data_IF_522872305972
#
_entry.id   IF_522872305972
#
_cell.length_a   1.000
_cell.length_b   1.000
_cell.length_c   1.000
_cell.angle_alpha   90.00
_cell.angle_beta   90.00
_cell.angle_gamma   90.00
#
_symmetry.space_group_name_H-M   'P 1'
#
loop_
_entity.id
_entity.type
_entity.pdbx_description
1 polymer ?
#
# COMPACT_ATOMS: atom_id res chain seq x y z
N UNK A 1 -51.76 16.96 -14.14
CA UNK A 1 -50.72 17.73 -14.84
C UNK A 1 -50.42 18.50 -13.43
N UNK A 2 -51.32 19.84 -13.28
CA UNK A 2 -51.30 20.67 -12.25
C UNK A 2 -51.18 20.15 -11.06
N UNK A 3 -51.89 18.85 -10.58
CA UNK A 3 -51.78 18.24 -8.95
C UNK A 3 -50.18 17.94 -9.04
N UNK A 4 -49.74 17.24 -9.90
CA UNK A 4 -48.30 16.51 -9.80
C UNK A 4 -46.99 17.61 -9.38
N UNK A 5 -47.09 18.99 -10.48
CA UNK A 5 -46.27 19.96 -9.95
C UNK A 5 -46.30 20.69 -8.42
N UNK A 6 -47.56 20.59 -8.49
CA UNK A 6 -47.76 21.01 -6.68
C UNK A 6 -47.49 20.46 -5.93
N UNK A 7 -47.79 19.17 -6.02
CA UNK A 7 -47.06 18.20 -5.23
C UNK A 7 -45.37 18.19 -4.79
N UNK A 8 -44.60 17.75 -6.10
CA UNK A 8 -42.99 18.42 -5.99
C UNK A 8 -42.96 19.84 -5.58
N UNK A 9 -43.50 20.93 -5.95
CA UNK A 9 -43.18 22.07 -5.36
C UNK A 9 -43.43 22.41 -3.71
N UNK A 10 -44.28 21.52 -3.01
CA UNK A 10 -44.69 21.37 -1.93
C UNK A 10 -43.42 20.40 -1.11
N UNK A 11 -43.17 19.28 -1.52
CA UNK A 11 -42.04 18.50 -1.12
C UNK A 11 -41.02 19.72 -0.93
N UNK A 12 -40.30 19.64 -2.24
CA UNK A 12 -39.22 20.66 -2.14
C UNK A 12 -39.22 22.02 -1.09
N UNK A 13 -40.12 22.71 -0.82
CA UNK A 13 -40.51 23.68 0.20
C UNK A 13 -40.38 22.85 1.93
N UNK A 14 -40.78 21.31 1.55
CA UNK A 14 -40.45 21.19 3.43
C UNK A 14 -39.49 20.45 3.19
N UNK A 15 -38.77 19.86 2.48
CA UNK A 15 -37.53 19.93 2.39
C UNK A 15 -36.36 20.70 2.84
N UNK A 16 -36.69 22.24 2.04
CA UNK A 16 -35.81 23.47 2.54
C UNK A 16 -36.31 24.22 3.70
N UNK A 17 -37.73 23.93 4.34
CA UNK A 17 -37.62 23.61 5.84
C UNK A 17 -36.52 23.55 7.29
N UNK A 18 -36.47 24.25 7.98
CA UNK A 18 -35.48 24.51 9.21
C UNK A 18 -35.04 22.74 9.40
N UNK A 19 -36.20 21.78 8.75
CA UNK A 19 -35.54 20.69 9.53
C UNK A 19 -35.06 20.25 8.96
N UNK A 20 -35.23 19.96 7.55
CA UNK A 20 -34.44 19.60 6.20
C UNK A 20 -33.02 19.92 6.38
N UNK A 21 -33.01 21.21 6.41
CA UNK A 21 -31.59 21.55 5.69
C UNK A 21 -31.23 21.11 7.41
N UNK A 22 -31.21 21.31 8.61
CA UNK A 22 -30.73 20.62 9.43
C UNK A 22 -30.30 19.07 9.55
N UNK A 23 -31.23 18.16 8.62
CA UNK A 23 -31.06 17.20 8.15
C UNK A 23 -30.29 16.74 6.91
N UNK A 24 -29.37 17.67 6.37
CA UNK A 24 -28.63 18.09 5.03
C UNK A 24 -27.39 18.45 6.07
N UNK A 25 -27.26 19.71 6.77
CA UNK A 25 -26.24 19.81 7.01
C UNK A 25 -25.52 19.28 8.39
N UNK A 26 -26.06 18.42 8.74
CA UNK A 26 -25.06 16.84 9.91
C UNK A 26 -24.21 16.19 9.19
N UNK A 27 -24.85 15.43 8.27
CA UNK A 27 -24.39 14.39 7.39
C UNK A 27 -23.32 15.29 6.75
N UNK A 28 -23.25 16.54 6.00
CA UNK A 28 -21.89 17.40 5.71
C UNK A 28 -20.91 17.56 6.52
N UNK A 29 -21.47 17.93 7.54
CA UNK A 29 -20.68 18.47 8.85
C UNK A 29 -19.92 16.90 9.18
N UNK A 30 -20.20 15.95 9.29
CA UNK A 30 -19.58 14.65 9.93
C UNK A 30 -19.07 13.85 8.36
N UNK A 31 -18.83 14.43 7.01
CA UNK A 31 -18.20 14.56 6.16
C UNK A 31 -17.17 15.00 6.42
N UNK A 32 -17.49 16.65 6.97
CA UNK A 32 -16.58 17.57 7.06
C UNK A 32 -15.49 17.08 8.16
N UNK A 33 -15.75 16.52 8.84
CA UNK A 33 -15.17 16.31 10.93
C UNK A 33 -14.55 14.61 10.39
N UNK A 34 -14.71 13.73 8.95
CA UNK A 34 -13.80 12.95 8.72
C UNK A 34 -12.95 13.03 8.13
N UNK A 35 -13.12 13.70 7.12
CA UNK A 35 -12.08 14.66 6.08
C UNK A 35 -11.20 15.34 6.95
N UNK A 36 -11.58 16.08 7.71
CA UNK A 36 -10.44 17.08 8.75
C UNK A 36 -9.68 15.59 9.61
N UNK A 37 -10.26 15.12 10.60
CA UNK A 37 -9.96 14.03 11.37
C UNK A 37 -8.91 13.34 10.61
N UNK A 38 -9.49 12.86 9.79
CA UNK A 38 -8.51 11.10 9.22
C UNK A 38 -7.42 11.87 8.30
N UNK A 39 -7.51 13.44 7.94
CA UNK A 39 -6.18 14.26 7.58
C UNK A 39 -5.17 14.26 8.05
N UNK A 40 -5.39 14.78 9.98
CA UNK A 40 -4.34 14.46 11.34
C UNK A 40 -4.28 12.99 11.16
N UNK A 41 -5.00 11.76 11.54
CA UNK A 41 -4.74 10.63 11.39
C UNK A 41 -3.68 9.54 10.37
N UNK A 42 -3.37 10.62 9.58
CA UNK A 42 -2.65 10.11 8.26
C UNK A 42 -1.24 10.77 8.80
N UNK A 43 -1.23 11.45 9.87
CA UNK A 43 0.17 12.18 10.22
C UNK A 43 0.54 11.71 11.76
N UNK A 44 -0.05 10.56 12.17
CA UNK A 44 0.04 10.17 13.57
C UNK A 44 0.73 8.49 13.02
N UNK A 45 1.53 8.63 12.47
CA UNK A 45 2.58 7.17 12.18
C UNK A 45 3.19 7.30 13.29
N UNK A 46 3.28 6.29 14.24
CA UNK A 46 4.73 6.21 15.06
C UNK A 46 5.93 6.43 14.46
N UNK A 47 6.18 7.86 14.64
CA UNK A 47 7.30 8.33 14.33
C UNK A 47 8.66 8.19 15.08
N UNK A 48 8.87 7.29 14.70
CA UNK A 48 10.43 6.66 14.59
C UNK A 48 11.17 7.35 13.66
N UNK A 49 11.96 8.05 14.86
CA UNK A 49 13.12 8.87 13.52
C UNK A 49 13.86 8.19 12.48
N UNK A 50 13.51 8.85 11.36
CA UNK A 50 14.65 8.15 10.33
C UNK A 50 16.09 8.11 10.82
N UNK A 51 16.41 6.92 10.71
CA UNK A 51 18.05 5.93 10.99
C UNK A 51 18.77 5.58 10.38
N UNK A 52 19.92 5.99 10.15
CA UNK A 52 20.97 5.38 9.24
C UNK A 52 21.10 3.88 9.70
N UNK A 53 21.23 3.49 8.46
CA UNK A 53 21.91 1.97 7.85
C UNK A 53 22.92 1.56 7.51
N UNK A 54 24.46 1.08 7.56
CA UNK A 54 25.09 0.91 6.52
C UNK A 54 25.26 -0.78 6.09
N UNK A 55 25.39 -0.98 4.66
CA UNK A 55 25.70 -2.05 3.77
C UNK A 55 26.71 -1.89 3.00
N UNK A 56 26.97 -3.15 3.19
CA UNK A 56 28.39 -4.10 2.67
C UNK A 56 28.22 -4.69 1.69
N UNK A 57 28.15 -4.35 0.40
CA UNK A 57 27.86 -5.24 -0.87
C UNK A 57 29.07 -5.90 -1.19
N UNK A 58 29.54 -7.08 -1.37
CA UNK A 58 30.14 -8.11 -1.35
C UNK A 58 29.86 -8.82 -3.11
N UNK A 59 28.52 -8.81 -3.16
CA UNK A 59 28.02 -9.51 -4.49
C UNK A 59 28.18 -8.38 -5.74
N UNK A 60 27.88 -7.11 -5.42
CA UNK A 60 28.49 -6.54 -6.23
C UNK A 60 27.52 -6.25 -7.97
N UNK A 61 26.36 -7.32 -7.30
CA UNK A 61 25.88 -7.60 -9.02
C UNK A 61 25.08 -6.20 -9.21
N UNK A 62 24.60 -6.34 -10.54
CA UNK A 62 23.22 -5.40 -11.08
C UNK A 62 21.58 -5.90 -10.02
N UNK A 63 21.69 -6.46 -9.58
CA UNK A 63 20.74 -7.35 -8.73
C UNK A 63 20.59 -6.80 -6.94
N UNK A 64 22.12 -6.80 -6.35
CA UNK A 64 22.41 -5.95 -5.44
C UNK A 64 21.78 -4.42 -5.36
N UNK A 65 22.45 -4.29 -6.38
CA UNK A 65 22.30 -2.45 -6.76
C UNK A 65 21.46 -2.07 -6.83
N UNK A 66 20.20 -2.60 -7.95
CA UNK A 66 19.11 -2.58 -7.94
C UNK A 66 18.00 -2.40 -6.32
N UNK A 67 18.19 -3.14 -5.83
CA UNK A 67 17.84 -3.47 -4.42
C UNK A 67 18.38 -2.60 -3.46
N UNK A 68 19.76 -2.15 -3.82
CA UNK A 68 19.75 -1.29 -2.75
C UNK A 68 19.60 0.04 -2.88
N UNK A 69 19.62 0.28 -3.91
CA UNK A 69 18.52 1.73 -4.73
C UNK A 69 17.15 1.77 -3.90
N UNK A 70 16.76 0.88 -4.04
CA UNK A 70 15.54 0.34 -3.58
C UNK A 70 15.14 0.29 -1.81
N UNK A 71 15.92 0.25 -1.61
CA UNK A 71 16.23 0.33 0.01
C UNK A 71 16.55 1.24 0.32
N UNK A 72 17.27 2.37 -0.30
CA UNK A 72 17.17 3.44 0.11
C UNK A 72 16.12 4.79 0.16
N UNK A 73 14.81 4.17 -0.70
CA UNK A 73 13.84 4.70 -0.92
C UNK A 73 12.81 5.01 0.62
N UNK A 74 13.27 3.45 1.25
CA UNK A 74 12.15 3.32 2.66
C UNK A 74 12.37 5.00 3.53
N UNK A 75 11.33 5.37 3.72
CA UNK A 75 10.98 5.92 4.33
C UNK A 75 11.41 6.30 6.27
N UNK A 76 11.69 5.01 6.62
CA UNK A 76 11.82 4.69 7.71
C UNK A 76 13.49 5.05 7.81
N UNK A 77 14.32 5.24 6.98
CA UNK A 77 15.95 5.14 6.85
C UNK A 77 16.55 6.54 6.14
N UNK A 78 17.15 6.98 7.08
CA UNK A 78 17.52 8.45 6.95
C UNK A 78 18.69 8.37 6.06
N UNK A 79 19.77 7.14 5.63
CA UNK A 79 20.97 7.48 5.12
C UNK A 79 21.18 5.90 5.07
N UNK A 80 21.45 5.47 3.83
CA UNK A 80 21.93 4.06 3.34
C UNK A 80 23.63 4.11 2.97
N UNK A 81 24.32 4.37 3.77
CA UNK A 81 25.44 3.96 3.74
C UNK A 81 26.31 2.55 3.11
N UNK A 82 26.51 2.74 1.92
CA UNK A 82 26.64 1.61 0.97
C UNK A 82 27.99 1.27 0.78
N UNK A 83 29.00 -0.18 1.22
CA UNK A 83 30.41 0.11 1.16
C UNK A 83 30.86 -0.90 0.38
N UNK A 84 32.13 -0.93 -0.69
CA UNK A 84 32.01 -1.98 -1.81
C UNK A 84 33.45 -2.55 -0.38
N UNK A 85 33.67 -3.72 -1.27
CA UNK A 85 35.61 -4.04 -0.62
C UNK A 85 36.29 -3.30 -0.50
N UNK A 86 36.81 -2.85 -1.82
CA UNK A 86 37.83 -1.52 -2.08
C UNK A 86 38.03 -0.71 -1.26
N UNK A 87 36.77 0.00 -0.61
CA UNK A 87 36.59 1.12 0.08
C UNK A 87 36.72 0.83 1.70
N UNK A 88 36.70 -0.54 1.94
CA UNK A 88 36.56 -0.90 3.63
C UNK A 88 38.63 -1.09 3.63
N UNK A 89 39.34 -1.46 2.43
CA UNK A 89 40.89 -1.66 3.02
C UNK A 89 41.27 -0.67 2.12
N UNK A 90 41.37 0.91 2.65
CA UNK A 90 41.37 1.55 2.30
C UNK A 90 41.42 3.10 3.26
N UNK A 91 41.86 2.74 4.44
CA UNK A 91 41.88 3.99 5.51
C UNK A 91 42.70 5.42 5.39
N UNK A 92 41.80 6.27 5.33
CA UNK A 92 42.25 7.29 4.79
C UNK A 92 43.45 8.13 6.09
N UNK A 93 43.03 7.44 7.46
CA UNK A 93 44.31 7.66 8.51
C UNK A 93 45.01 6.44 8.71
N UNK A 94 46.59 6.87 9.16
CA UNK A 94 47.32 5.55 9.34
C UNK A 94 46.90 4.38 10.57
N UNK A 95 45.89 4.87 11.50
CA UNK A 95 45.71 3.81 12.04
C UNK A 95 44.87 2.29 10.99
N UNK A 96 45.12 1.34 11.47
CA UNK A 96 44.86 0.35 10.71
C UNK A 96 43.56 -0.22 11.47
N UNK A 97 42.09 0.03 11.36
CA UNK A 97 41.38 -0.85 11.84
C UNK A 97 40.90 -1.60 10.58
N UNK A 98 41.59 -2.71 10.10
CA UNK A 98 41.04 -3.64 9.82
C UNK A 98 39.92 -4.35 9.94
N UNK A 99 38.85 -3.90 8.98
CA UNK A 99 37.51 -4.81 9.05
C UNK A 99 38.33 -6.06 8.50
N UNK A 100 38.05 -7.24 9.37
CA UNK A 100 38.35 -8.27 9.46
C UNK A 100 36.96 -9.22 8.55
N UNK A 101 37.29 -9.61 7.02
CA UNK A 101 36.65 -10.66 6.57
C UNK A 101 36.84 -12.09 7.09
N UNK A 102 35.90 -13.28 7.21
CA UNK A 102 36.52 -14.45 7.37
C UNK A 102 36.40 -14.96 5.73
N UNK A 103 37.04 -16.19 5.27
CA UNK A 103 37.55 -16.71 4.28
C UNK A 103 36.09 -16.67 3.34
N UNK A 104 34.92 -16.71 4.14
CA UNK A 104 33.44 -16.68 3.57
C UNK A 104 33.20 -14.95 2.99
N UNK A 105 33.61 -14.44 3.38
CA UNK A 105 33.71 -13.00 3.22
C UNK A 105 32.86 -12.55 3.98
N UNK A 106 32.67 -13.01 5.49
CA UNK A 106 31.81 -12.89 6.29
C UNK A 106 32.21 -11.70 7.03
N UNK A 107 31.78 -10.60 7.73
CA UNK A 107 32.29 -9.62 8.70
C UNK A 107 32.47 -10.11 9.86
N UNK A 108 33.72 -10.36 10.45
CA UNK A 108 33.83 -11.29 11.69
C UNK A 108 33.35 -9.79 12.67
N UNK A 109 32.11 -10.19 13.67
CA UNK A 109 31.97 -8.80 14.52
C UNK A 109 33.19 -8.87 15.80
N UNK A 110 33.86 -7.90 15.52
CA UNK A 110 34.90 -7.13 16.40
C UNK A 110 33.84 -6.12 17.20
N UNK A 111 33.99 -5.90 18.81
CA UNK A 111 33.74 -5.68 19.96
C UNK A 111 33.66 -4.51 19.75
N UNK A 112 34.17 -3.37 18.72
CA UNK A 112 34.42 -1.81 18.07
C UNK A 112 34.29 -1.51 16.85
N UNK A 113 33.29 -2.32 16.17
CA UNK A 113 32.88 -2.15 14.52
C UNK A 113 32.32 -0.62 14.90
N UNK A 114 31.17 -0.69 15.49
CA UNK A 114 30.76 0.98 16.06
C UNK A 114 31.11 1.90 16.31
N UNK A 115 32.71 2.15 16.98
CA UNK A 115 33.91 2.69 16.89
C UNK A 115 33.85 3.79 15.88
N UNK A 116 34.09 2.75 14.72
CA UNK A 116 34.67 3.27 13.69
C UNK A 116 33.81 4.53 13.06
N UNK A 117 34.40 5.96 13.23
CA UNK A 117 32.94 6.76 12.76
C UNK A 117 32.62 6.70 11.07
N UNK A 118 32.62 5.60 10.26
CA UNK A 118 32.11 5.43 9.29
C UNK A 118 30.55 5.06 9.75
N UNK A 119 30.71 3.67 10.96
CA UNK A 119 29.69 2.95 11.40
C UNK A 119 29.00 3.80 12.37
N UNK A 120 29.55 4.94 13.48
CA UNK A 120 28.95 4.92 14.58
C UNK A 120 27.39 5.48 14.40
N UNK A 121 27.03 6.29 13.82
CA UNK A 121 26.09 6.67 13.86
C UNK A 121 24.51 5.50 13.12
N UNK A 122 25.22 4.43 12.31
CA UNK A 122 24.32 3.60 12.19
C UNK A 122 23.78 2.63 13.09
N UNK A 123 22.46 2.44 12.66
CA UNK A 123 21.41 1.22 13.69
C UNK A 123 21.87 -0.29 13.51
N UNK A 124 22.81 -0.67 12.08
CA UNK A 124 23.25 -1.80 11.89
C UNK A 124 24.51 -1.89 10.57
N UNK A 125 25.01 -3.00 10.43
CA UNK A 125 25.63 -2.83 9.20
C UNK A 125 25.37 -4.14 8.92
N UNK A 126 24.75 -4.34 7.83
CA UNK A 126 24.23 -5.76 7.10
C UNK A 126 25.65 -5.68 5.96
N UNK A 127 25.76 -7.58 6.21
CA UNK A 127 26.78 -7.69 5.39
C UNK A 127 26.02 -8.90 3.99
N UNK A 128 26.32 -8.35 2.41
CA UNK A 128 25.51 -9.30 1.68
C UNK A 128 26.54 -9.79 1.30
N UNK A 129 26.89 -11.06 1.50
CA UNK A 129 27.90 -11.92 0.95
C UNK A 129 28.15 -12.04 -0.66
N UNK A 130 29.20 -12.13 -1.19
CA UNK A 130 29.85 -12.45 -2.37
C UNK A 130 28.59 -13.55 -2.80
N UNK A 131 28.04 -13.56 -3.91
CA UNK A 131 27.42 -14.25 -4.91
C UNK A 131 26.34 -14.85 -4.24
N UNK A 132 25.67 -14.19 -3.58
CA UNK A 132 24.19 -14.22 -2.70
C UNK A 132 23.10 -14.34 -3.27
N UNK A 133 23.29 -13.59 -4.39
CA UNK A 133 21.94 -13.68 -5.63
C UNK A 133 22.23 -15.05 -6.34
N UNK A 134 23.23 -15.18 -7.22
CA UNK A 134 23.41 -16.53 -7.79
C UNK A 134 23.51 -17.45 -7.10
N UNK A 135 23.85 -17.74 -5.89
CA UNK A 135 23.52 -18.82 -5.07
C UNK A 135 22.13 -18.91 -4.75
N UNK A 136 21.45 -18.14 -4.15
CA UNK A 136 19.86 -18.13 -4.22
C UNK A 136 18.76 -18.62 -5.44
N UNK A 137 19.85 -18.25 -6.54
CA UNK A 137 18.69 -19.30 -7.47
C UNK A 137 18.88 -20.44 -8.15
N UNK A 138 20.69 -20.61 -7.24
CA UNK A 138 20.42 -22.33 -7.68
C UNK A 138 20.69 -22.79 -6.57
N UNK A 139 20.18 -22.60 -5.35
CA UNK A 139 19.57 -23.24 -4.44
C UNK A 139 20.38 -23.63 -3.39
N UNK A 140 21.33 -23.11 -3.18
CA UNK A 140 22.54 -22.78 -2.04
C UNK A 140 22.08 -21.14 -1.35
N UNK A 141 21.92 -21.32 0.03
CA UNK A 141 21.97 -19.50 0.36
C UNK A 141 22.79 -19.21 1.94
N UNK A 142 23.97 -18.76 1.26
CA UNK A 142 24.23 -17.79 2.74
C UNK A 142 23.65 -17.14 3.74
N UNK A 143 23.65 -17.08 4.59
CA UNK A 143 22.71 -15.76 5.24
C UNK A 143 23.11 -14.42 5.10
N UNK A 144 22.61 -13.61 4.83
CA UNK A 144 22.99 -12.20 4.99
C UNK A 144 23.31 -11.80 6.75
N UNK A 145 24.31 -11.44 6.58
CA UNK A 145 25.09 -11.18 8.10
C UNK A 145 24.50 -9.78 8.51
N UNK A 146 23.99 -10.09 9.96
CA UNK A 146 23.45 -8.77 10.82
C UNK A 146 24.37 -8.61 11.60
N UNK A 147 24.82 -7.23 12.06
CA UNK A 147 25.59 -6.95 13.24
C UNK A 147 24.85 -5.44 13.47
N UNK A 148 24.33 -5.66 14.82
CA UNK A 148 23.31 -4.31 15.48
C UNK A 148 24.27 -3.92 16.48
N UNK A 149 23.56 -1.91 16.39
CA UNK A 149 24.25 -1.66 17.22
C UNK A 149 23.95 -1.27 18.86
N UNK A 150 24.78 -2.10 19.65
CA UNK A 150 23.88 -1.75 21.31
C UNK A 150 23.71 -0.64 21.55
N UNK A 151 24.09 0.69 21.19
CA UNK A 151 23.93 2.21 21.10
C UNK A 151 22.14 2.38 21.44
N UNK A 152 21.82 1.77 20.30
CA UNK A 152 20.55 1.92 19.22
C UNK A 152 19.58 1.02 19.36
N UNK A 153 18.74 0.55 20.75
CA UNK A 153 18.38 -0.55 20.32
C UNK A 153 17.10 -0.79 20.05
N UNK A 154 16.11 0.69 19.62
CA UNK A 154 15.26 0.55 19.14
C UNK A 154 15.51 0.39 17.66
N UNK A 155 16.13 1.04 16.44
CA UNK A 155 16.43 1.27 15.59
C UNK A 155 17.12 0.28 15.11
N UNK A 156 18.00 -0.70 16.34
CA UNK A 156 18.54 -1.90 15.45
C UNK A 156 17.73 -2.79 15.63
N UNK A 157 16.36 -3.32 16.70
CA UNK A 157 15.68 -4.36 16.74
C UNK A 157 14.08 -3.93 15.68
N UNK A 158 14.42 -2.40 15.12
CA UNK A 158 13.34 -2.27 13.82
C UNK A 158 14.17 -3.17 12.66
N UNK A 159 15.24 -2.90 12.22
CA UNK A 159 16.48 -3.20 11.40
C UNK A 159 16.33 -4.95 11.53
N UNK A 160 16.63 -5.22 12.67
CA UNK A 160 16.54 -6.80 12.59
C UNK A 160 15.14 -7.52 12.23
N UNK A 161 14.26 -7.11 12.71
CA UNK A 161 12.95 -7.44 12.49
C UNK A 161 12.43 -7.28 11.14
N UNK A 162 13.04 -6.09 10.37
CA UNK A 162 13.01 -5.86 9.08
C UNK A 162 13.59 -7.09 7.92
N UNK A 163 14.84 -7.39 8.42
CA UNK A 163 15.67 -8.00 7.35
C UNK A 163 15.27 -9.58 8.17
N UNK A 164 14.84 -9.67 9.03
CA UNK A 164 14.42 -11.11 9.33
C UNK A 164 13.09 -11.53 8.90
N UNK A 165 12.08 -10.79 8.61
CA UNK A 165 10.92 -10.91 7.80
C UNK A 165 11.39 -10.78 6.20
N UNK A 166 12.05 -10.01 5.95
CA UNK A 166 12.31 -10.14 4.25
C UNK A 166 13.43 -11.44 4.06
N UNK A 167 14.46 -11.85 4.93
CA UNK A 167 14.80 -13.08 4.77
C UNK A 167 13.55 -14.43 5.04
N UNK A 168 12.84 -14.06 5.79
CA UNK A 168 11.60 -15.16 6.44
C UNK A 168 10.78 -15.00 4.90
N UNK A 169 10.34 -14.22 4.03
CA UNK A 169 10.08 -14.52 2.71
C UNK A 169 10.29 -15.12 1.84
N UNK A 170 11.63 -14.44 1.95
CA UNK A 170 12.97 -15.61 0.78
C UNK A 170 12.87 -16.97 0.67
N UNK A 171 12.57 -17.35 2.24
CA UNK A 171 13.03 -18.79 3.00
C UNK A 171 11.34 -19.31 2.54
N UNK A 172 10.27 -18.85 2.87
CA UNK A 172 8.94 -19.23 2.37
C UNK A 172 8.40 -18.82 0.98
N UNK A 173 9.24 -18.23 0.04
CA UNK A 173 9.05 -18.46 -1.65
C UNK A 173 9.84 -19.47 -2.36
N UNK A 174 10.89 -19.51 -1.65
CA UNK A 174 11.91 -20.81 -2.13
C UNK A 174 11.02 -22.01 -1.52
N UNK A 175 10.39 -22.45 -0.46
CA UNK A 175 10.03 -23.50 0.03
C UNK A 175 8.92 -23.63 -1.29
N UNK A 176 7.97 -22.39 -1.76
CA UNK A 176 6.86 -22.94 -2.63
C UNK A 176 7.15 -23.27 -4.05
N UNK A 177 8.40 -22.69 -4.27
CA UNK A 177 9.39 -22.84 -5.36
C UNK A 177 10.01 -24.48 -5.53
N UNK A 178 10.22 -24.58 -4.60
CA UNK A 178 10.62 -26.29 -4.06
C UNK A 178 9.51 -27.22 -4.04
N UNK A 179 8.39 -27.06 -3.46
CA UNK A 179 7.08 -28.01 -3.83
C UNK A 179 6.58 -27.57 -5.07
N UNK A 180 6.98 -27.00 -6.19
CA UNK A 180 6.67 -27.16 -7.22
C UNK A 180 7.70 -27.76 -8.03
N UNK A 181 8.50 -27.63 -7.87
CA UNK A 181 9.40 -28.61 -8.90
C UNK A 181 9.23 -29.54 -8.37
N UNK A 182 9.39 -30.25 -6.91
CA UNK A 182 8.86 -31.92 -6.86
C UNK A 182 7.69 -32.39 -7.23
N UNK A 183 6.40 -31.62 -7.20
CA UNK A 183 5.54 -32.13 -8.18
C UNK A 183 5.60 -32.34 -9.10
N UNK A 184 6.46 -31.62 -10.22
CA UNK A 184 6.65 -31.79 -11.52
C UNK A 184 7.65 -32.73 -11.90
N UNK A 185 8.95 -32.84 -11.15
CA UNK A 185 10.09 -33.59 -11.31
C UNK A 185 9.77 -34.72 -10.82
N UNK A 186 8.74 -35.41 -9.74
CA UNK A 186 8.58 -36.58 -9.30
C UNK A 186 9.83 -37.73 -8.86
N UNK A 187 10.71 -36.77 -8.23
CA UNK A 187 12.29 -37.38 -7.72
C UNK A 187 12.67 -36.36 -6.70
N UNK A 188 13.41 -36.93 -5.86
CA UNK A 188 14.58 -36.51 -4.73
C UNK A 188 15.52 -35.19 -5.56
N UNK A 189 15.07 -33.71 -4.48
CA UNK A 189 16.07 -32.47 -4.87
C UNK A 189 17.72 -33.13 -4.84
N UNK A 190 18.38 -32.83 -6.11
CA UNK A 190 19.26 -32.65 -6.64
C UNK A 190 19.33 -30.93 -6.83
N UNK A 191 20.32 -30.17 -6.49
CA UNK A 191 21.14 -28.81 -6.44
C UNK A 191 21.29 -28.74 -8.36
N UNK A 192 21.63 -29.43 -8.87
CA UNK A 192 21.86 -29.50 -10.28
C UNK A 192 20.99 -29.31 -10.91
N UNK A 193 20.01 -30.72 -11.18
CA UNK A 193 18.84 -30.61 -11.45
C UNK A 193 18.09 -29.48 -11.58
N UNK A 194 18.05 -28.94 -10.61
CA UNK A 194 17.26 -27.37 -9.84
C UNK A 194 17.59 -26.47 -10.81
N UNK A 195 19.00 -26.03 -10.66
CA UNK A 195 19.66 -25.25 -11.43
C UNK A 195 19.74 -25.54 -13.03
N UNK A 196 19.82 -26.75 -13.47
CA UNK A 196 19.05 -27.02 -15.20
C UNK A 196 17.79 -26.14 -15.36
N UNK A 197 16.86 -26.48 -14.06
CA UNK A 197 15.67 -26.44 -14.47
C UNK A 197 15.17 -25.03 -14.22
N UNK A 198 15.85 -24.12 -13.55
CA UNK A 198 15.47 -22.40 -13.62
C UNK A 198 16.16 -22.38 -14.88
N UNK A 199 17.35 -22.36 -15.30
CA UNK A 199 18.08 -22.35 -16.91
C UNK A 199 16.85 -22.30 -17.77
N UNK A 200 16.51 -23.79 -18.18
CA UNK A 200 15.58 -23.82 -18.93
C UNK A 200 14.00 -23.40 -18.82
N UNK A 201 13.55 -22.93 -17.57
CA UNK A 201 12.32 -22.23 -17.55
C UNK A 201 12.39 -20.96 -17.91
N UNK A 202 14.03 -20.08 -17.60
CA UNK A 202 14.02 -18.55 -17.78
C UNK A 202 14.59 -18.79 -19.19
N UNK A 203 15.31 -19.40 -19.89
CA UNK A 203 14.93 -19.67 -21.47
C UNK A 203 13.54 -19.17 -21.92
N UNK A 204 12.63 -20.43 -21.90
CA UNK A 204 10.83 -20.55 -22.13
C UNK A 204 10.11 -19.38 -21.95
N UNK A 205 10.67 -18.25 -20.50
CA UNK A 205 10.10 -17.22 -19.98
C UNK A 205 10.56 -16.08 -21.07
N UNK A 206 11.60 -15.91 -21.17
CA UNK A 206 12.62 -15.09 -22.22
C UNK A 206 11.55 -14.75 -23.61
N UNK A 207 11.91 -16.63 -24.02
CA UNK A 207 11.13 -16.36 -26.09
C UNK A 207 9.58 -16.31 -25.20
N UNK A 208 9.06 -16.79 -24.52
CA UNK A 208 7.41 -16.46 -24.14
C UNK A 208 7.05 -14.79 -24.23
N UNK A 209 7.95 -14.12 -23.27
CA UNK A 209 7.94 -12.43 -23.18
C UNK A 209 7.95 -11.90 -24.54
N UNK A 210 9.22 -12.25 -25.43
CA UNK A 210 9.49 -11.40 -26.31
C UNK A 210 8.48 -11.64 -27.78
N UNK A 211 7.62 -12.90 -27.48
CA UNK A 211 6.31 -13.66 -28.50
C UNK A 211 5.42 -12.64 -27.54
N UNK A 212 5.21 -12.51 -26.92
CA UNK A 212 3.55 -12.12 -26.22
C UNK A 212 4.07 -10.42 -26.29
N UNK A 213 5.65 -9.70 -26.36
CA UNK A 213 5.76 -7.98 -26.72
C UNK A 213 5.45 -7.91 -27.66
N UNK A 214 5.56 -9.05 -29.26
CA UNK A 214 4.90 -8.23 -30.17
C UNK A 214 3.35 -8.90 -30.27
N UNK A 215 2.59 -9.23 -29.99
CA UNK A 215 1.40 -9.33 -29.61
C UNK A 215 0.62 -8.35 -28.73
N UNK A 216 1.18 -7.61 -27.67
CA UNK A 216 1.26 -6.38 -26.73
C UNK A 216 1.53 -5.17 -27.70
N UNK A 217 2.24 -5.06 -28.35
CA UNK A 217 2.76 -4.10 -29.19
C UNK A 217 1.07 -3.92 -30.26
N UNK A 218 0.35 -4.84 -30.57
CA UNK A 218 -0.48 -4.83 -31.23
C UNK A 218 -2.09 -4.53 -30.53
N UNK A 219 -1.55 -4.51 -28.85
CA UNK A 219 -2.80 -3.95 -28.10
C UNK A 219 -2.15 -2.59 -26.99
N UNK A 220 -2.21 -1.64 -27.45
CA UNK A 220 -2.12 -0.62 -26.06
C UNK A 220 -3.41 -0.17 -25.35
N UNK A 221 -3.06 -0.25 -24.20
CA UNK A 221 -3.92 0.76 -22.81
C UNK A 221 -3.19 0.28 -21.42
N UNK A 222 -2.36 1.13 -21.05
CA UNK A 222 -1.52 1.30 -19.46
C UNK A 222 -1.81 2.38 -19.06
N UNK A 223 -3.40 2.96 -19.00
CA UNK A 223 -3.61 4.58 -18.16
C UNK A 223 -4.62 3.90 -16.81
N UNK A 224 -4.42 2.50 -16.39
CA UNK A 224 -5.74 2.32 -15.72
C UNK A 224 -5.58 2.36 -14.39
N UNK A 225 -4.10 2.80 -13.51
CA UNK A 225 -3.82 2.21 -12.07
C UNK A 225 -4.29 3.40 -11.13
N UNK A 226 -3.69 4.64 -11.61
CA UNK A 226 -3.55 5.64 -10.62
C UNK A 226 -4.94 6.54 -10.50
N UNK A 227 -5.81 6.59 -11.17
CA UNK A 227 -6.99 6.75 -11.05
C UNK A 227 -8.02 6.70 -10.00
N UNK A 228 -7.70 5.08 -9.87
CA UNK A 228 -8.46 4.13 -8.80
C UNK A 228 -8.69 4.40 -7.49
N UNK A 229 -7.55 4.75 -6.63
CA UNK A 229 -7.75 5.40 -5.51
C UNK A 229 -8.42 6.78 -5.09
N UNK A 230 -8.44 7.76 -6.33
CA UNK A 230 -9.35 8.81 -5.75
C UNK A 230 -10.91 8.89 -6.14
N UNK A 231 -11.23 7.36 -7.09
CA UNK A 231 -12.62 7.29 -7.44
C UNK A 231 -13.77 6.40 -6.03
N UNK A 232 -12.74 5.88 -5.40
CA UNK A 232 -12.82 4.74 -4.50
C UNK A 232 -13.65 5.55 -2.97
N UNK A 233 -13.35 6.86 -2.80
CA UNK A 233 -13.32 7.80 -1.72
C UNK A 233 -14.47 8.69 -2.30
N UNK A 234 -14.58 9.42 -3.35
CA UNK A 234 -15.81 9.86 -3.72
C UNK A 234 -16.54 8.49 -4.09
N UNK A 235 -16.42 7.61 -4.22
CA UNK A 235 -17.89 6.42 -4.62
C UNK A 235 -18.23 6.15 -3.01
N UNK A 236 -17.60 6.26 -2.25
CA UNK A 236 -17.78 6.05 -0.21
C UNK A 236 -18.68 7.26 -0.10
N UNK A 237 -18.27 8.24 -0.21
CA UNK A 237 -19.21 9.92 0.20
C UNK A 237 -20.06 10.03 -0.76
N UNK A 238 -20.29 9.80 -1.94
CA UNK A 238 -21.35 9.62 -2.38
C UNK A 238 -22.30 8.48 -2.25
N UNK A 239 -22.27 7.25 -1.65
CA UNK A 239 -22.85 6.83 -0.94
C UNK A 239 -23.46 7.07 -0.01
N UNK A 240 -22.67 7.76 1.46
CA UNK A 240 -23.49 8.31 2.39
C UNK A 240 -23.92 9.43 2.12
N UNK A 241 -23.96 10.30 1.42
CA UNK A 241 -24.75 11.72 0.59
C UNK A 241 -26.08 10.73 0.34
N UNK A 242 -26.41 9.43 -0.41
CA UNK A 242 -27.49 8.88 -0.59
C UNK A 242 -28.28 8.42 0.22
N UNK A 243 -27.56 7.89 1.27
CA UNK A 243 -28.42 7.57 2.41
C UNK A 243 -29.24 8.21 3.16
N UNK A 244 -28.28 8.90 2.94
CA UNK A 244 -28.99 10.07 3.97
C UNK A 244 -30.33 11.16 3.39
N UNK A 245 -29.89 11.31 2.36
CA UNK A 245 -31.02 11.79 1.27
C UNK A 245 -32.38 11.04 1.42
N UNK A 246 -31.85 9.71 1.54
CA UNK A 246 -32.81 8.73 1.26
C UNK A 246 -33.69 8.86 3.00
N UNK A 247 -33.25 9.19 3.71
CA UNK A 247 -33.31 9.36 5.14
C UNK A 247 -34.22 10.36 5.67
N UNK A 248 -33.74 11.39 4.98
CA UNK A 248 -34.45 12.66 4.96
C UNK A 248 -36.18 12.50 4.26
N UNK A 249 -36.27 12.06 3.16
CA UNK A 249 -37.66 11.83 2.66
C UNK A 249 -38.13 11.02 3.66
N UNK A 250 -38.13 10.00 3.64
CA UNK A 250 -38.60 9.13 5.01
C UNK A 250 -38.89 9.68 6.09
N UNK A 251 -38.11 10.81 6.51
CA UNK A 251 -39.07 11.86 7.65
C UNK A 251 -40.46 12.79 7.00
N UNK A 252 -39.66 13.08 6.10
CA UNK A 252 -41.38 14.19 5.74
C UNK A 252 -42.63 13.46 5.77
N UNK A 253 -42.62 12.08 5.53
CA UNK A 253 -43.98 11.18 5.69
C UNK A 253 -44.33 11.33 6.90
N UNK A 254 -44.43 11.14 8.23
CA UNK A 254 -44.66 11.91 9.52
C UNK A 254 -45.24 13.09 9.49
N UNK A 255 -44.54 14.06 9.25
CA UNK A 255 -44.69 15.51 9.45
C UNK A 255 -46.01 16.11 8.30
N UNK A 256 -46.16 15.28 7.23
CA UNK A 256 -47.25 15.25 6.48
C UNK A 256 -48.28 15.05 6.48
N UNK A 257 -48.37 13.57 7.71
CA UNK A 257 -49.65 12.98 8.42
C UNK A 257 -49.86 13.72 9.57
N UNK A 258 -48.96 13.85 10.08
CA UNK A 258 -48.94 15.40 10.92
C UNK A 258 -50.07 16.33 10.76
N UNK A 259 -50.01 16.99 9.62
CA UNK A 259 -50.53 18.47 8.69
C UNK A 259 -51.74 18.18 7.96
N UNK A 260 -52.18 16.86 8.12
CA UNK A 260 -53.17 16.36 7.06
C UNK A 260 -53.31 16.55 5.92
N UNK A 261 -51.90 17.13 5.17
CA UNK A 261 -51.75 17.28 3.87
C UNK A 261 -52.03 16.41 2.79
N UNK A 262 -51.98 15.13 3.19
CA UNK A 262 -51.83 13.95 3.30
C UNK A 262 -53.60 13.60 2.68
N UNK A 263 -54.26 13.56 3.76
CA UNK A 263 -56.30 13.46 3.20
C UNK A 263 -56.13 15.33 2.30
N UNK A 264 -56.12 16.13 2.97
CA UNK A 264 -56.03 17.05 1.86
C UNK A 264 -55.83 16.74 0.07
N UNK A 265 -54.97 15.98 -0.01
CA UNK A 265 -54.54 15.55 -1.56
C UNK A 265 -55.59 14.92 -1.95
N UNK A 266 -55.90 13.83 -1.06
CA UNK A 266 -56.73 12.41 -1.68
C UNK A 266 -58.48 13.00 -1.46
N UNK A 267 -58.46 14.37 -0.56
CA UNK A 267 -59.73 14.59 -0.76
C UNK A 267 -60.00 15.56 -2.51
N UNK A 268 -58.97 16.07 -2.85
CA UNK A 268 -59.11 16.95 -4.00
C UNK A 268 -58.76 15.90 -5.22
N UNK A 269 -59.26 14.21 -4.80
CA UNK A 269 -59.16 13.23 -6.13
C UNK A 269 -57.43 13.13 -6.57
N UNK A 270 -56.60 13.07 -5.52
CA UNK A 270 -55.25 12.40 -6.29
C UNK A 270 -55.05 10.66 -5.98
N UNK A 271 -54.43 10.28 -6.79
CA UNK A 271 -54.15 8.82 -6.48
C UNK A 271 -52.59 9.07 -5.51
N UNK A 272 -52.88 7.88 -5.06
CA UNK A 272 -51.59 7.56 -3.98
C UNK A 272 -50.23 7.31 -5.18
N UNK A 273 -50.26 6.93 -6.20
CA UNK A 273 -49.48 6.39 -6.75
C UNK A 273 -48.71 7.76 -7.38
N UNK A 274 -49.43 8.91 -7.24
CA UNK A 274 -49.09 10.26 -7.80
C UNK A 274 -48.16 10.95 -6.57
N UNK A 275 -48.11 10.33 -5.39
CA UNK A 275 -47.75 11.25 -4.22
C UNK A 275 -46.21 10.56 -3.83
N UNK A 276 -46.27 9.16 -4.38
CA UNK A 276 -45.13 7.94 -4.19
C UNK A 276 -44.13 8.85 -5.24
N UNK A 277 -44.53 9.02 -6.09
CA UNK A 277 -44.16 9.81 -8.00
C UNK A 277 -43.54 10.95 -7.92
N UNK A 278 -44.10 11.92 -6.71
CA UNK A 278 -43.60 12.75 -6.14
C UNK A 278 -42.26 12.97 -5.68
N UNK A 279 -42.22 12.09 -4.38
CA UNK A 279 -41.40 11.63 -3.70
C UNK A 279 -39.87 11.04 -4.04
N UNK A 280 -40.54 10.37 -5.03
CA UNK A 280 -39.14 9.84 -6.12
C UNK A 280 -38.41 10.58 -6.89
N UNK A 281 -39.07 11.72 -7.02
CA UNK A 281 -38.66 12.74 -7.91
C UNK A 281 -38.05 13.60 -7.01
N UNK A 282 -38.63 14.34 -6.27
CA UNK A 282 -37.82 15.39 -5.32
C UNK A 282 -36.59 14.26 -5.15
N UNK A 283 -36.32 12.85 -4.12
CA UNK A 283 -35.12 12.08 -4.09
C UNK A 283 -34.30 12.37 -5.27
N UNK A 284 -34.67 11.60 -6.57
CA UNK A 284 -33.78 12.08 -7.37
C UNK A 284 -33.06 13.46 -8.01
N UNK A 285 -33.64 14.67 -7.68
CA UNK A 285 -33.69 16.05 -7.70
C UNK A 285 -32.47 16.49 -6.33
N UNK A 286 -33.13 15.72 -5.52
CA UNK A 286 -31.62 16.15 -4.73
C UNK A 286 -30.36 15.64 -4.62
N UNK A 287 -30.46 13.96 -5.09
CA UNK A 287 -29.40 12.95 -5.63
C UNK A 287 -28.50 13.68 -6.68
N UNK A 288 -29.14 14.18 -7.73
CA UNK A 288 -28.67 15.02 -8.92
C UNK A 288 -27.41 16.51 -8.45
N UNK A 289 -28.51 17.12 -7.45
CA UNK A 289 -27.91 17.97 -6.81
C UNK A 289 -26.56 17.91 -6.08
N UNK A 290 -26.72 16.79 -5.08
CA UNK A 290 -25.44 16.50 -4.18
C UNK A 290 -24.40 15.58 -4.76
N UNK A 291 -24.41 15.31 -6.74
CA UNK A 291 -23.39 14.96 -7.35
C UNK A 291 -21.90 15.68 -8.17
N UNK A 292 -22.90 17.01 -7.72
CA UNK A 292 -21.67 18.26 -8.64
C UNK A 292 -21.09 19.05 -7.10
#
# INVERSE_FOLDING_TARGET
>A
MKSFFASIYKDICLFLSVSGIMSLLLPALVAAAFFLGMCDASDVEVAVEPFAVAVIDLDETMMSRTLLTQFREVDLLSEVRIYHTAQLGASADGKKQQIAFDENNVLIPSDGLFDDPRFQDCAAVITVPKDFFYDAYTGDEGPVHLVLNGRMPLESALTENMITSVMGILKSERAAWYSAYSLKAGGEFDTADFAEFCSRSSDSIIASALTRRELLAASGTDEALAGNTKNTFFTCAASMLMLFVSAGVLKTLPDERRLGLADRFFSIGGKPISLILSKLTAAAVFCAAGLI
#
